data_IF_439725723081
#
_entry.id   IF_439725723081
#
_cell.length_a   1.000
_cell.length_b   1.000
_cell.length_c   1.000
_cell.angle_alpha   90.00
_cell.angle_beta   90.00
_cell.angle_gamma   90.00
#
_symmetry.space_group_name_H-M   'P 1'
#
loop_
_entity.id
_entity.type
_entity.pdbx_description
1 polymer ?
#
# COMPACT_ATOMS: atom_id res chain seq x y z
N UNK A 1 1.99 -1.74 22.22
CA UNK A 1 3.00 -1.62 21.45
C UNK A 1 2.76 -1.75 20.32
N UNK A 2 1.83 -2.67 20.08
CA UNK A 2 0.56 -2.63 18.55
C UNK A 2 0.51 -1.10 17.71
N UNK A 3 0.34 -0.60 18.83
CA UNK A 3 0.28 1.29 17.86
C UNK A 3 1.69 1.48 16.98
N UNK A 4 2.59 1.62 18.07
CA UNK A 4 4.23 1.83 17.53
C UNK A 4 4.40 0.78 16.47
N UNK A 5 4.17 -0.44 16.40
CA UNK A 5 4.81 -1.20 15.39
C UNK A 5 3.83 -0.50 14.18
N UNK A 6 2.07 -1.11 14.11
CA UNK A 6 1.55 -0.08 13.03
C UNK A 6 1.64 0.96 12.60
N UNK A 7 2.22 2.23 13.33
CA UNK A 7 3.06 3.41 12.67
C UNK A 7 4.51 3.18 11.95
N UNK A 8 5.36 2.54 12.55
CA UNK A 8 6.42 2.06 11.86
C UNK A 8 5.93 1.38 10.73
N UNK A 9 5.42 0.23 10.33
CA UNK A 9 4.76 -0.23 9.52
C UNK A 9 4.41 0.70 8.21
N UNK A 10 3.72 1.64 8.07
CA UNK A 10 3.14 2.99 7.78
C UNK A 10 4.44 3.65 7.12
N UNK A 11 4.91 3.40 7.79
CA UNK A 11 6.37 4.39 7.72
C UNK A 11 7.26 3.29 6.04
N UNK A 12 7.31 2.46 6.97
CA UNK A 12 8.44 1.12 5.90
C UNK A 12 7.67 1.45 4.58
N UNK A 13 6.35 0.51 4.52
CA UNK A 13 5.07 0.86 3.24
C UNK A 13 5.05 1.93 2.57
N UNK A 14 5.03 3.40 2.85
CA UNK A 14 5.20 4.41 2.28
C UNK A 14 6.74 4.30 1.42
N UNK A 15 7.50 4.43 2.63
CA UNK A 15 8.88 4.27 2.35
C UNK A 15 9.48 3.21 1.00
N UNK A 16 8.85 2.46 0.65
CA UNK A 16 8.74 1.49 -0.34
C UNK A 16 9.96 0.42 0.19
N UNK A 17 9.69 0.34 1.17
CA UNK A 17 11.00 -0.76 1.84
C UNK A 17 10.21 -2.23 1.82
N UNK A 18 10.37 -3.01 0.42
CA UNK A 18 9.32 -4.26 0.42
C UNK A 18 9.58 -5.70 1.44
N UNK A 19 11.46 -5.13 1.74
CA UNK A 19 11.84 -6.13 2.46
C UNK A 19 11.50 -6.35 3.87
N UNK A 20 11.62 -4.79 4.27
CA UNK A 20 10.86 -4.42 5.50
C UNK A 20 9.48 -4.22 5.85
N UNK A 21 9.19 -4.20 4.86
CA UNK A 21 7.69 -4.14 5.02
C UNK A 21 7.03 -6.07 5.11
N UNK A 22 7.11 -6.99 4.48
CA UNK A 22 7.04 -8.14 4.36
C UNK A 22 7.52 -8.92 6.11
N UNK A 23 9.11 -8.12 6.29
CA UNK A 23 8.97 -8.74 7.96
C UNK A 23 8.55 -8.25 8.89
N UNK A 24 7.94 -6.89 8.39
CA UNK A 24 7.60 -6.50 9.55
C UNK A 24 6.13 -7.26 9.71
N UNK A 25 4.82 -7.55 8.97
CA UNK A 25 3.68 -8.34 8.80
C UNK A 25 4.02 -9.98 9.16
N UNK A 26 5.27 -10.20 8.80
CA UNK A 26 5.50 -11.71 9.59
C UNK A 26 5.70 -10.87 10.92
N UNK A 27 6.07 -10.40 11.17
CA UNK A 27 6.78 -9.72 12.92
C UNK A 27 5.44 -10.15 13.39
N UNK A 28 4.33 -9.14 12.89
CA UNK A 28 2.80 -8.97 13.70
C UNK A 28 2.69 -9.92 13.64
N UNK A 29 2.48 -10.47 12.74
CA UNK A 29 1.74 -12.06 12.83
C UNK A 29 1.81 -12.59 14.21
N UNK A 30 3.36 -12.73 14.24
CA UNK A 30 3.98 -13.95 15.06
C UNK A 30 3.62 -13.20 16.48
N UNK A 31 4.13 -11.79 17.00
CA UNK A 31 3.44 -11.13 17.93
C UNK A 31 1.85 -11.44 18.39
N UNK A 32 0.90 -11.86 17.28
CA UNK A 32 0.02 -11.91 17.89
C UNK A 32 -1.15 -11.01 17.33
N UNK A 33 -0.71 -9.92 16.97
CA UNK A 33 -1.98 -8.79 16.67
C UNK A 33 -2.72 -8.94 15.71
N UNK A 34 -4.05 -8.18 15.99
CA UNK A 34 -4.82 -8.31 15.32
C UNK A 34 -4.64 -7.90 13.82
N UNK A 35 -5.30 -8.89 13.39
CA UNK A 35 -5.05 -8.57 11.43
C UNK A 35 -6.28 -6.99 10.96
N UNK A 36 -6.86 -6.85 11.99
CA UNK A 36 -8.34 -5.95 11.96
C UNK A 36 -7.19 -4.54 11.91
N UNK A 37 -6.33 -4.67 12.72
CA UNK A 37 -5.66 -3.57 13.78
C UNK A 37 -4.34 -3.13 12.24
N UNK A 38 -3.78 -4.10 11.49
CA UNK A 38 -2.76 -3.87 10.11
C UNK A 38 -3.77 -3.43 9.52
N UNK A 39 -4.86 -4.49 9.30
CA UNK A 39 -5.50 -3.72 8.05
C UNK A 39 -5.82 -1.98 7.91
N UNK A 40 -6.66 -1.83 8.78
CA UNK A 40 -6.75 -0.24 9.28
C UNK A 40 -5.77 0.58 8.96
N UNK A 41 -4.95 -0.08 9.31
CA UNK A 41 -3.85 1.21 8.82
C UNK A 41 -3.41 1.09 7.56
N UNK A 42 -3.33 -0.10 6.78
CA UNK A 42 -2.88 -0.04 5.49
C UNK A 42 -3.76 1.29 4.42
N UNK A 43 -5.14 0.73 5.07
CA UNK A 43 -6.30 1.26 4.44
C UNK A 43 -6.88 2.84 4.87
N UNK A 44 -5.97 3.70 5.59
CA UNK A 44 -5.68 4.75 5.98
C UNK A 44 -4.51 5.22 5.10
N UNK A 45 -3.35 4.48 5.33
CA UNK A 45 -2.60 5.22 4.01
C UNK A 45 -2.72 5.67 2.65
N UNK A 46 -4.07 3.98 2.39
CA UNK A 46 -4.11 4.21 0.93
C UNK A 46 -5.08 5.32 0.61
N UNK A 47 -6.14 5.31 1.56
CA UNK A 47 -7.31 6.23 1.77
C UNK A 47 -6.90 8.09 1.68
N UNK A 48 -5.80 8.06 2.69
CA UNK A 48 -4.76 9.43 2.64
C UNK A 48 -4.22 9.99 1.06
N UNK A 49 -3.02 8.71 0.24
CA UNK A 49 -2.91 8.98 -0.67
C UNK A 49 -4.09 9.20 -1.86
N UNK A 50 -5.12 8.39 -1.86
CA UNK A 50 -5.96 8.36 -3.03
C UNK A 50 -6.51 10.08 -2.83
N UNK A 51 -6.87 10.35 -1.61
CA UNK A 51 -7.48 11.36 -1.41
C UNK A 51 -6.81 13.17 -1.83
N UNK A 52 -5.29 12.77 -1.15
CA UNK A 52 -4.16 14.02 -1.49
C UNK A 52 -4.19 13.81 -3.34
N UNK A 53 -4.46 12.51 -4.08
CA UNK A 53 -4.54 12.52 -5.19
C UNK A 53 -5.34 13.08 -6.19
N UNK A 54 -6.39 12.83 -5.61
CA UNK A 54 -8.21 13.30 -6.21
C UNK A 54 -7.56 15.06 -5.71
N UNK A 55 -7.03 15.60 -5.04
CA UNK A 55 -7.59 17.03 -4.85
C UNK A 55 -6.33 17.76 -5.62
N UNK A 56 -5.03 17.40 -6.16
CA UNK A 56 -3.77 17.52 -7.09
C UNK A 56 -4.98 17.37 -8.26
N UNK A 57 -5.64 16.52 -8.60
CA UNK A 57 -6.45 16.29 -9.88
C UNK A 57 -6.82 17.06 -9.98
N UNK A 58 -7.92 17.40 -9.05
CA UNK A 58 -8.73 18.65 -8.94
C UNK A 58 -8.18 20.39 -9.09
N UNK A 59 -7.20 20.13 -9.21
CA UNK A 59 -6.02 21.56 -9.38
C UNK A 59 -5.87 21.99 -8.13
N UNK A 60 -6.15 21.47 -6.80
CA UNK A 60 -5.35 22.00 -5.35
C UNK A 60 -3.72 21.73 -5.12
N UNK A 61 -3.16 23.02 -5.14
CA UNK A 61 -1.76 22.70 -4.71
C UNK A 61 -1.29 21.82 -3.86
N UNK A 62 -0.14 21.27 -4.21
CA UNK A 62 0.38 20.07 -3.23
C UNK A 62 0.40 20.37 -1.73
N UNK A 63 1.65 21.16 -0.97
CA UNK A 63 1.12 22.00 0.03
C UNK A 63 0.01 22.12 1.10
N UNK A 64 -1.24 23.01 0.37
CA UNK A 64 -2.50 23.39 0.79
C UNK A 64 -2.93 21.43 0.89
N UNK A 65 -3.10 20.63 0.04
CA UNK A 65 -3.41 19.08 0.00
C UNK A 65 -2.29 18.41 1.28
N UNK A 66 -1.58 18.55 1.34
CA UNK A 66 -1.24 17.99 2.61
C UNK A 66 -1.46 18.90 3.86
N UNK A 67 -1.83 20.02 4.00
CA UNK A 67 -1.99 20.52 5.39
C UNK A 67 -3.85 19.93 5.56
N UNK A 68 -4.61 19.81 4.22
CA UNK A 68 -6.32 19.82 4.65
C UNK A 68 -5.99 18.49 5.17
N UNK A 69 -5.14 16.97 4.78
CA UNK A 69 -5.22 16.21 4.94
C UNK A 69 -4.56 15.71 6.42
N UNK A 70 -4.18 16.88 6.91
CA UNK A 70 -3.30 16.35 8.37
C UNK A 70 -2.18 15.76 8.64
N UNK A 71 -1.71 16.24 7.10
CA UNK A 71 -0.35 14.84 6.74
C UNK A 71 1.10 15.53 6.96
N UNK A 72 1.50 15.68 8.04
CA UNK A 72 2.88 16.26 8.92
C UNK A 72 3.69 15.48 9.48
N UNK A 73 4.94 15.91 9.42
CA UNK A 73 6.39 15.33 10.01
C UNK A 73 6.54 14.54 9.01
N UNK A 74 7.65 13.16 9.02
CA UNK A 74 7.82 12.26 8.23
C UNK A 74 7.16 11.60 7.25
N UNK A 75 5.85 11.77 7.38
CA UNK A 75 4.79 11.52 6.41
C UNK A 75 4.61 12.36 5.35
N UNK A 76 4.91 13.86 5.50
CA UNK A 76 4.77 14.76 4.53
C UNK A 76 5.87 14.61 3.43
N UNK A 77 6.69 14.10 4.06
CA UNK A 77 8.19 13.94 2.63
C UNK A 77 7.48 12.78 1.67
N UNK A 78 7.07 11.75 2.44
CA UNK A 78 6.91 10.42 2.19
C UNK A 78 5.32 10.59 1.04
N UNK A 79 4.68 11.89 1.78
CA UNK A 79 3.49 11.91 0.41
C UNK A 79 3.84 13.00 -1.00
N UNK A 80 4.96 13.88 -0.52
CA UNK A 80 5.53 14.92 -1.35
C UNK A 80 6.14 14.13 -2.50
N UNK A 81 7.30 12.51 -2.16
CA UNK A 81 7.50 11.85 -2.88
C UNK A 81 6.98 10.75 -4.13
N UNK A 82 5.78 10.50 -3.49
CA UNK A 82 4.53 9.58 -3.89
C UNK A 82 3.67 10.46 -4.63
N UNK A 83 3.10 10.98 -4.36
CA UNK A 83 1.70 11.98 -5.30
C UNK A 83 2.54 12.10 -6.35
N UNK A 84 3.62 13.06 -6.86
CA UNK A 84 3.85 12.76 -8.00
C UNK A 84 3.80 12.01 -9.11
N UNK A 85 4.29 10.78 -8.32
CA UNK A 85 4.41 9.37 -9.71
C UNK A 85 3.71 8.81 -9.42
N UNK A 86 1.92 8.72 -8.89
CA UNK A 86 1.16 7.68 -9.11
C UNK A 86 -0.05 8.37 -9.37
N UNK A 87 -0.87 7.16 -10.07
CA UNK A 87 -2.00 7.90 -10.76
C UNK A 87 -3.14 7.93 -10.04
N UNK A 88 -4.22 8.85 -10.05
CA UNK A 88 -5.75 8.23 -9.11
C UNK A 88 -6.37 6.84 -9.64
N UNK A 89 -6.12 6.34 -10.92
CA UNK A 89 -6.30 5.09 -11.45
C UNK A 89 -5.41 4.13 -10.41
N UNK A 90 -4.50 3.94 -9.91
CA UNK A 90 -3.56 3.03 -9.47
C UNK A 90 -4.40 3.34 -8.16
N UNK A 91 -4.41 4.26 -7.12
CA UNK A 91 -4.65 4.20 -5.66
C UNK A 91 -6.46 3.90 -5.73
N UNK A 92 -7.01 4.17 -7.07
CA UNK A 92 -8.98 3.75 -6.93
C UNK A 92 -8.40 1.91 -6.72
N UNK A 93 -7.61 1.81 -6.93
CA UNK A 93 -7.42 0.15 -7.65
C UNK A 93 -7.25 -0.92 -6.22
N UNK A 94 -6.19 0.27 -5.51
CA UNK A 94 -5.33 -0.34 -3.76
C UNK A 94 -6.69 0.12 -3.18
N UNK A 95 -7.88 1.38 -3.07
CA UNK A 95 -8.75 1.14 -2.16
C UNK A 95 -9.61 0.16 -2.52
N UNK A 96 -10.53 -0.28 -3.84
CA UNK A 96 -11.09 -1.96 -4.10
C UNK A 96 -10.48 -3.22 -3.04
N UNK A 97 -9.37 -3.06 -3.39
CA UNK A 97 -8.34 -4.10 -2.77
C UNK A 97 -8.11 -4.11 -1.18
N UNK A 98 -8.24 -3.41 -0.80
CA UNK A 98 -8.14 -2.67 1.09
C UNK A 98 -9.43 -3.54 1.28
N UNK A 99 -10.89 -2.91 0.32
CA UNK A 99 -12.09 -3.23 0.50
C UNK A 99 -12.27 -5.29 0.60
N UNK A 100 -11.39 -5.46 -0.69
CA UNK A 100 -11.22 -6.95 -0.73
C UNK A 100 -10.88 -7.46 0.64
N UNK A 101 -9.77 -7.00 0.80
CA UNK A 101 -8.98 -7.86 1.99
C UNK A 101 -9.75 -7.39 3.45
N UNK A 102 -10.42 -6.80 3.50
CA UNK A 102 -11.38 -6.31 4.35
C UNK A 102 -12.56 -7.55 4.77
N UNK A 103 -13.14 -8.13 3.91
CA UNK A 103 -13.70 -9.02 3.98
C UNK A 103 -13.00 -10.02 4.14
N UNK A 104 -12.02 -10.36 3.65
CA UNK A 104 -11.37 -11.44 3.66
C UNK A 104 -10.74 -11.57 5.67
N UNK A 105 -10.37 -10.32 6.09
CA UNK A 105 -10.19 -10.35 7.51
C UNK A 105 -11.11 -10.51 7.98
N UNK A 106 -12.76 -10.81 8.09
CA UNK A 106 -13.74 -11.04 8.60
C UNK A 106 -14.14 -12.64 7.91
N UNK A 107 -13.66 -13.11 6.88
CA UNK A 107 -13.61 -14.80 6.69
C UNK A 107 -14.72 -14.44 5.46
N UNK A 108 -14.67 -13.50 4.70
CA UNK A 108 -15.35 -13.84 3.28
C UNK A 108 -13.92 -14.39 2.22
N UNK A 109 -14.75 -15.24 1.23
CA UNK A 109 -13.72 -15.26 0.15
C UNK A 109 -13.92 -14.62 -1.10
N UNK A 110 -12.48 -14.28 -1.36
CA UNK A 110 -12.35 -14.38 -2.65
C UNK A 110 -11.91 -14.55 -4.14
N UNK A 111 -12.40 -15.06 -5.06
CA UNK A 111 -11.42 -15.89 -6.09
C UNK A 111 -9.76 -15.49 -6.49
N UNK A 112 -9.55 -14.35 -6.65
CA UNK A 112 -8.39 -13.85 -7.33
C UNK A 112 -7.38 -13.51 -5.77
N UNK A 113 -7.79 -13.83 -4.92
CA UNK A 113 -6.98 -13.41 -3.49
C UNK A 113 -6.74 -14.24 -2.48
N UNK A 114 -5.79 -14.50 -1.67
CA UNK A 114 -5.50 -15.42 -0.75
C UNK A 114 -7.02 -15.57 0.12
N UNK A 115 -7.10 -16.74 0.80
CA UNK A 115 -7.81 -16.95 1.66
C UNK A 115 -8.03 -16.59 3.32
N UNK A 116 -6.47 -16.99 3.50
CA UNK A 116 -5.90 -16.43 4.30
C UNK A 116 -6.11 -15.00 4.57
N UNK A 117 -5.85 -14.30 6.00
CA UNK A 117 -6.18 -12.67 6.29
C UNK A 117 -4.51 -12.19 6.58
N UNK A 118 -3.69 -12.66 6.73
CA UNK A 118 -2.78 -12.18 6.57
C UNK A 118 -2.10 -12.48 5.26
N UNK A 119 -2.27 -13.80 4.65
CA UNK A 119 -1.64 -13.78 3.32
C UNK A 119 -2.17 -12.55 2.42
N UNK A 120 -3.37 -12.27 2.98
CA UNK A 120 -4.02 -11.28 1.65
C UNK A 120 -3.12 -9.81 1.84
N UNK A 121 -3.09 -9.72 3.37
CA UNK A 121 -2.83 -8.68 4.30
C UNK A 121 -1.05 -8.09 3.17
N UNK A 122 -0.45 -9.09 3.65
CA UNK A 122 0.77 -9.09 3.22
C UNK A 122 1.04 -8.71 1.52
N UNK A 123 0.14 -9.09 0.87
CA UNK A 123 -0.30 -8.64 -0.42
C UNK A 123 -0.44 -7.44 -1.03
N UNK A 124 -1.37 -7.06 -0.59
CA UNK A 124 -1.55 -5.66 -0.18
C UNK A 124 -0.83 -4.12 0.19
N UNK A 125 -0.53 -4.76 1.28
CA UNK A 125 1.42 -4.31 1.39
C UNK A 125 2.43 -4.03 0.96
N UNK A 126 2.25 -4.97 0.14
CA UNK A 126 3.40 -5.21 -1.10
C UNK A 126 3.01 -4.66 -2.52
N UNK A 127 1.55 -4.49 -2.79
CA UNK A 127 0.74 -3.81 -4.22
C UNK A 127 1.28 -2.48 -4.19
N UNK A 128 0.75 -1.53 -1.94
CA UNK A 128 0.97 -0.88 -2.23
C UNK A 128 2.67 0.41 -1.24
N UNK A 129 3.52 -0.60 -1.62
CA UNK A 129 4.91 -0.64 -1.17
C UNK A 129 5.33 -0.47 -2.29
N UNK A 130 5.07 -1.75 -3.77
CA UNK A 130 5.36 -0.92 -5.19
C UNK A 130 4.94 0.14 -5.57
N UNK A 131 4.03 0.45 -5.73
CA UNK A 131 2.92 1.87 -6.01
C UNK A 131 4.03 3.36 -5.60
N UNK A 132 4.31 2.96 -4.04
CA UNK A 132 4.97 3.87 -3.47
C UNK A 132 6.30 3.94 -3.94
N UNK A 133 7.12 3.17 -4.43
CA UNK A 133 8.69 2.95 -5.16
C UNK A 133 7.99 3.81 -6.48
N UNK A 134 7.09 4.00 -7.28
CA UNK A 134 7.07 4.17 -8.38
C UNK A 134 6.68 3.33 -9.49
N UNK A 135 7.12 1.60 -9.23
CA UNK A 135 6.88 0.61 -10.24
C UNK A 135 5.34 0.84 -10.02
N UNK A 136 4.83 1.02 -11.48
CA UNK A 136 3.27 0.60 -11.53
C UNK A 136 3.27 -0.97 -12.10
N UNK A 137 2.13 -1.70 -11.17
CA UNK A 137 2.24 -3.17 -11.33
C UNK A 137 1.67 -3.04 -12.88
N UNK A 138 2.77 -3.80 -13.68
CA UNK A 138 1.95 -3.74 -15.23
C UNK A 138 2.82 -4.11 -16.28
N UNK A 139 4.61 -4.23 -16.06
CA UNK A 139 5.12 -5.07 -17.29
C UNK A 139 6.15 -6.01 -16.79
N UNK A 140 5.15 -7.43 -16.74
CA UNK A 140 5.86 -8.70 -17.04
C UNK A 140 5.84 -8.52 -18.49
N UNK A 141 7.34 -8.08 -18.83
CA UNK A 141 7.76 -8.29 -20.23
C UNK A 141 8.10 -9.71 -20.14
N UNK A 142 7.74 -10.50 -20.49
CA UNK A 142 7.89 -11.95 -20.79
C UNK A 142 9.65 -11.79 -22.24
N UNK A 143 10.57 -12.02 -21.45
CA UNK A 143 11.26 -11.66 -21.85
C UNK A 143 12.34 -13.54 -21.78
N UNK A 144 11.63 -13.92 -22.79
CA UNK A 144 12.40 -15.48 -23.28
C UNK A 144 13.32 -15.22 -23.78
N UNK A 145 14.53 -16.29 -24.08
CA UNK A 145 15.29 -16.00 -24.52
C UNK A 145 15.36 -16.73 -25.92
N UNK A 146 15.78 -15.99 -27.18
CA UNK A 146 15.67 -16.68 -28.11
C UNK A 146 16.85 -17.42 -28.19
N UNK A 147 16.76 -18.89 -28.04
CA UNK A 147 17.70 -19.95 -28.13
C UNK A 147 17.91 -19.85 -30.05
N UNK A 148 18.76 -19.21 -30.52
CA UNK A 148 19.58 -19.49 -31.92
C UNK A 148 20.46 -20.70 -32.34
N UNK A 149 19.61 -21.65 -32.47
CA UNK A 149 20.40 -23.03 -32.68
C UNK A 149 20.78 -22.39 -34.12
N UNK A 150 22.04 -22.43 -34.36
CA UNK A 150 22.82 -23.10 -35.86
C UNK A 150 24.60 -23.08 -35.26
#
# INVERSE_FOLDING_TARGET
MARFNVFKLSEAVLSGQIERTLRMIDGLQAEGEAAVLVHWALTEDILGLYRARTALDGGKPLPMVLREQRVWGPRERLFERILPRTRTAALARLVAHASTVDGIVKGLRHPQWPQDGWEALRRLALELAQTAQGTAPGATHGNAPAQTHR
#
